data_IF_157249076580
#
_entry.id   IF_157249076580
#
_cell.length_a   1.000
_cell.length_b   1.000
_cell.length_c   1.000
_cell.angle_alpha   90.00
_cell.angle_beta   90.00
_cell.angle_gamma   90.00
#
_symmetry.space_group_name_H-M   'P 1'
#
loop_
_entity.id
_entity.type
_entity.pdbx_description
1 polymer ?
#
# COMPACT_ATOMS: atom_id res chain seq x y z
N UNK A 1 3.19 -12.19 18.71
CA UNK A 1 2.24 -12.01 19.63
C UNK A 1 1.84 -10.82 18.97
N UNK A 2 2.66 -9.50 18.72
CA UNK A 2 2.56 -8.20 18.41
C UNK A 2 1.86 -8.40 16.92
N UNK A 3 1.95 -8.93 15.79
CA UNK A 3 1.83 -9.68 14.67
C UNK A 3 0.27 -9.59 14.94
N UNK A 4 -0.07 -10.69 15.37
CA UNK A 4 -1.28 -11.31 15.87
C UNK A 4 -2.50 -10.12 16.51
N UNK A 5 -2.01 -9.46 17.56
CA UNK A 5 -2.52 -8.24 18.25
C UNK A 5 -2.88 -7.20 17.36
N UNK A 6 -2.26 -6.84 16.53
CA UNK A 6 -2.63 -5.69 15.28
C UNK A 6 -3.25 -5.76 13.89
N UNK A 7 -3.27 -7.46 13.83
CA UNK A 7 -3.56 -7.44 12.29
C UNK A 7 -4.61 -8.82 12.42
N UNK A 8 -4.62 -9.62 13.40
CA UNK A 8 -5.31 -11.21 13.37
C UNK A 8 -6.34 -11.22 14.52
N UNK A 9 -6.23 -10.76 15.39
CA UNK A 9 -7.57 -10.87 16.18
C UNK A 9 -8.51 -9.77 16.07
N UNK A 10 -9.92 -10.12 15.80
CA UNK A 10 -10.83 -9.38 15.68
C UNK A 10 -11.01 -8.60 16.73
N UNK A 11 -11.15 -9.11 18.33
CA UNK A 11 -11.33 -8.59 19.65
C UNK A 11 -9.93 -7.53 20.13
N UNK A 12 -8.93 -7.38 19.64
CA UNK A 12 -7.94 -6.84 19.73
C UNK A 12 -8.06 -5.56 19.94
N UNK A 13 -8.20 -4.74 20.87
CA UNK A 13 -8.06 -3.16 20.96
C UNK A 13 -7.25 -2.33 19.96
N UNK A 14 -6.02 -3.18 19.78
CA UNK A 14 -5.12 -2.52 18.84
C UNK A 14 -4.95 -3.01 18.02
N UNK A 15 -6.30 -3.18 17.00
CA UNK A 15 -6.11 -4.16 15.78
C UNK A 15 -5.92 -2.36 14.86
N UNK A 16 -5.43 -2.72 13.51
CA UNK A 16 -4.75 -1.67 12.61
C UNK A 16 -4.92 -1.88 11.37
N UNK A 17 -6.28 -1.57 10.95
CA UNK A 17 -6.65 -1.76 9.26
C UNK A 17 -6.03 -1.46 8.32
N UNK A 18 -5.79 -2.27 7.56
CA UNK A 18 -4.40 -2.39 6.16
C UNK A 18 -4.96 -1.72 4.75
N UNK A 19 -6.32 -1.68 4.72
CA UNK A 19 -6.62 -1.19 3.10
C UNK A 19 -6.78 0.35 3.58
N UNK A 20 -6.20 0.78 2.53
CA UNK A 20 -6.15 2.51 2.23
C UNK A 20 -7.26 2.98 1.83
N UNK A 21 -8.50 2.48 1.48
CA UNK A 21 -9.76 2.90 1.90
C UNK A 21 -10.27 3.26 3.01
N UNK A 22 -9.88 2.79 4.22
CA UNK A 22 -9.98 2.71 5.51
C UNK A 22 -9.86 4.03 5.86
N UNK A 23 -8.43 4.65 5.44
CA UNK A 23 -7.48 6.21 5.90
C UNK A 23 -8.20 6.66 5.24
N UNK A 24 -8.18 6.86 3.87
CA UNK A 24 -8.48 8.08 2.87
C UNK A 24 -9.87 8.27 2.82
N UNK A 25 -10.65 7.01 2.30
CA UNK A 25 -12.41 6.97 2.14
C UNK A 25 -13.15 7.46 3.90
N UNK A 26 -12.31 7.11 5.18
CA UNK A 26 -13.39 6.66 6.54
C UNK A 26 -13.65 5.54 6.35
N UNK A 27 -13.86 4.16 5.27
CA UNK A 27 -14.29 3.33 5.45
C UNK A 27 -13.51 2.39 4.56
N UNK A 28 -13.57 0.93 5.21
CA UNK A 28 -12.98 0.09 4.31
C UNK A 28 -14.06 -0.02 3.17
N UNK A 29 -13.34 -0.87 1.57
CA UNK A 29 -13.95 -0.70 0.84
C UNK A 29 -14.71 0.26 -0.16
N UNK A 30 -13.94 1.95 0.39
CA UNK A 30 -14.34 2.66 -0.49
C UNK A 30 -14.32 3.42 -1.84
N UNK A 31 -14.18 4.37 -2.30
CA UNK A 31 -13.99 5.13 -3.31
C UNK A 31 -12.32 4.23 -3.56
N UNK A 32 -11.55 5.46 -3.44
CA UNK A 32 -9.98 4.43 -3.31
C UNK A 32 -9.89 3.16 -4.12
N UNK A 33 -10.60 2.01 -3.54
CA UNK A 33 -10.45 0.63 -3.97
C UNK A 33 -11.06 0.75 -5.40
N UNK A 34 -12.10 1.58 -5.57
CA UNK A 34 -12.54 1.58 -6.72
C UNK A 34 -11.86 1.96 -7.89
N UNK A 35 -11.23 3.31 -7.31
CA UNK A 35 -9.97 3.81 -8.43
C UNK A 35 -8.86 2.89 -9.03
N UNK A 36 -8.28 2.06 -7.21
CA UNK A 36 -7.11 1.35 -7.69
C UNK A 36 -7.73 0.09 -8.37
N UNK A 37 -8.87 -0.54 -8.75
CA UNK A 37 -9.45 -1.38 -9.67
C UNK A 37 -9.25 -1.21 -11.41
N UNK A 38 -9.71 0.79 -11.36
CA UNK A 38 -9.39 1.26 -12.21
C UNK A 38 -8.25 1.38 -12.99
N UNK A 39 -7.41 1.29 -12.19
CA UNK A 39 -6.00 1.54 -12.53
C UNK A 39 -5.73 0.40 -12.79
N UNK A 40 -5.70 -1.30 -11.75
CA UNK A 40 -5.27 -2.24 -12.08
C UNK A 40 -5.30 -2.58 -13.62
N UNK A 41 -6.84 -2.68 -14.10
CA UNK A 41 -7.21 -2.73 -15.48
C UNK A 41 -6.48 -1.99 -16.35
N UNK A 42 -5.81 -0.93 -16.03
CA UNK A 42 -4.83 -0.20 -17.35
C UNK A 42 -3.74 -1.29 -17.26
N UNK A 43 -3.50 -1.11 -16.41
CA UNK A 43 -2.15 -2.18 -16.40
C UNK A 43 -1.93 -3.49 -16.69
N UNK A 44 -3.05 -4.42 -17.02
CA UNK A 44 -3.23 -5.62 -17.47
C UNK A 44 -2.75 -6.52 -16.18
N UNK A 45 -2.63 -5.80 -14.73
CA UNK A 45 -2.48 -7.04 -13.92
C UNK A 45 -3.91 -7.41 -13.03
N UNK A 46 -3.23 -8.89 -12.75
CA UNK A 46 -4.59 -9.51 -11.64
C UNK A 46 -4.71 -9.90 -10.89
N UNK A 47 -5.64 -10.14 -10.01
CA UNK A 47 -5.05 -10.66 -9.16
C UNK A 47 -5.32 -11.81 -9.11
N UNK A 48 -4.14 -13.03 -8.25
CA UNK A 48 -4.26 -14.56 -8.12
C UNK A 48 -5.76 -14.91 -7.71
N UNK A 49 -6.42 -16.14 -8.31
CA UNK A 49 -7.40 -16.43 -7.78
C UNK A 49 -7.12 -16.96 -5.78
N UNK A 50 -8.37 -16.82 -5.40
CA UNK A 50 -8.02 -17.42 -4.04
C UNK A 50 -7.80 -16.77 -2.84
N UNK A 51 -6.95 -15.44 -3.32
CA UNK A 51 -6.19 -14.42 -2.48
C UNK A 51 -7.55 -13.08 -1.74
N UNK A 52 -7.50 -13.31 -0.36
CA UNK A 52 -8.60 -12.92 0.79
C UNK A 52 -8.70 -11.09 0.74
N UNK A 53 -7.28 -10.84 0.14
CA UNK A 53 -7.21 -9.47 0.63
C UNK A 53 -7.38 -8.77 -0.39
N UNK A 54 -7.96 -7.55 0.24
CA UNK A 54 -7.97 -6.31 -0.95
C UNK A 54 -7.16 -6.00 -1.25
N UNK A 55 -7.28 -5.40 -2.90
CA UNK A 55 -6.65 -5.08 -3.53
C UNK A 55 -5.71 -3.51 -2.90
N UNK A 56 -6.69 -3.17 -2.07
CA UNK A 56 -6.00 -1.62 -1.23
C UNK A 56 -5.49 -2.24 -0.07
N UNK A 57 -5.20 -3.33 -0.19
CA UNK A 57 -4.47 -3.55 1.18
C UNK A 57 -3.11 -3.12 1.30
N UNK A 58 -2.12 -2.56 1.70
CA UNK A 58 -0.75 -2.42 1.97
C UNK A 58 0.35 -3.67 1.28
N UNK A 59 0.13 -5.10 1.69
CA UNK A 59 0.50 -5.88 1.01
C UNK A 59 0.26 -5.67 -0.50
N UNK A 60 -0.99 -5.81 -0.77
CA UNK A 60 -1.48 -5.87 -2.45
C UNK A 60 -0.79 -4.92 -3.07
N UNK A 61 -0.78 -3.92 -2.40
CA UNK A 61 -0.02 -2.31 -3.16
C UNK A 61 1.12 -2.68 -3.33
N UNK A 62 1.96 -3.29 -2.21
CA UNK A 62 3.24 -2.94 -2.78
C UNK A 62 3.72 -4.27 -3.68
N UNK A 63 2.99 -5.50 -3.37
CA UNK A 63 3.16 -6.43 -4.23
C UNK A 63 2.56 -5.89 -5.63
N UNK A 64 1.82 -5.03 -5.96
CA UNK A 64 1.43 -4.46 -7.47
C UNK A 64 2.76 -3.60 -8.10
N UNK A 65 3.07 -2.98 -6.88
CA UNK A 65 4.01 -1.81 -6.81
C UNK A 65 5.24 -2.58 -7.35
N UNK A 66 5.92 -3.59 -7.09
CA UNK A 66 6.79 -4.95 -6.93
C UNK A 66 6.64 -5.42 -8.48
N UNK A 67 5.56 -5.83 -8.90
CA UNK A 67 5.11 -6.56 -10.35
C UNK A 67 5.80 -5.42 -10.87
N UNK A 68 5.41 -3.66 -10.95
CA UNK A 68 5.16 -2.98 -11.98
C UNK A 68 6.91 -2.95 -12.06
N UNK A 69 7.79 -2.85 -11.15
CA UNK A 69 9.33 -2.79 -11.25
C UNK A 69 10.09 -3.84 -12.01
N UNK A 70 9.63 -4.96 -11.46
CA UNK A 70 9.65 -6.22 -12.44
C UNK A 70 9.59 -6.39 -13.95
N UNK A 71 8.21 -5.82 -14.07
CA UNK A 71 7.90 -5.29 -15.64
C UNK A 71 8.89 -4.30 -15.95
N UNK A 72 9.28 -3.00 -15.65
CA UNK A 72 9.38 -2.21 -16.32
C UNK A 72 11.10 -2.92 -16.41
N UNK A 73 12.03 -3.50 -15.58
CA UNK A 73 12.90 -4.08 -15.67
C UNK A 73 13.29 -4.91 -17.22
N UNK A 74 12.34 -5.59 -17.76
CA UNK A 74 12.24 -6.68 -18.72
C UNK A 74 11.90 -5.42 -19.81
N UNK A 75 10.88 -4.72 -20.33
CA UNK A 75 10.61 -3.96 -21.04
C UNK A 75 11.28 -2.81 -21.27
N UNK A 76 11.48 -1.95 -19.91
CA UNK A 76 11.90 -0.25 -20.20
C UNK A 76 10.97 0.78 -21.21
N UNK A 77 9.56 0.79 -20.48
CA UNK A 77 8.70 1.07 -21.29
C UNK A 77 8.32 2.85 -20.01
N UNK A 78 8.32 3.60 -20.70
CA UNK A 78 7.79 4.49 -20.13
C UNK A 78 6.68 4.78 -19.47
N UNK A 79 5.34 4.35 -20.04
CA UNK A 79 4.63 3.87 -19.67
C UNK A 79 4.19 3.33 -18.58
N UNK A 80 4.82 1.99 -18.26
CA UNK A 80 4.71 1.88 -16.68
C UNK A 80 5.85 2.11 -15.92
N UNK A 81 6.88 3.22 -16.16
CA UNK A 81 7.46 4.21 -14.77
C UNK A 81 5.96 5.33 -14.55
N UNK A 82 5.17 5.87 -15.72
CA UNK A 82 3.74 6.46 -15.45
C UNK A 82 2.85 5.80 -14.57
N UNK A 83 2.68 4.40 -14.77
CA UNK A 83 1.92 3.47 -13.83
C UNK A 83 2.82 3.38 -12.44
N UNK A 84 4.03 3.43 -12.13
CA UNK A 84 4.52 3.59 -10.80
C UNK A 84 4.38 4.91 -10.08
N UNK A 85 4.72 5.47 -11.10
CA UNK A 85 4.34 7.04 -10.32
C UNK A 85 3.05 7.30 -9.94
N UNK A 86 2.01 6.71 -10.31
CA UNK A 86 0.56 6.73 -10.61
C UNK A 86 0.11 6.22 -8.62
N UNK A 87 0.52 4.76 -9.08
CA UNK A 87 0.40 3.98 -7.58
C UNK A 87 1.01 4.43 -6.57
N UNK A 88 2.19 5.01 -6.70
CA UNK A 88 3.17 5.73 -5.52
C UNK A 88 2.62 6.77 -5.19
N UNK A 89 1.91 7.94 -5.83
CA UNK A 89 1.68 9.32 -5.50
C UNK A 89 0.42 9.85 -5.09
N UNK A 90 -0.57 8.36 -5.49
CA UNK A 90 -1.85 8.45 -5.70
C UNK A 90 -2.54 7.80 -4.18
N UNK A 91 -2.04 6.17 -4.12
CA UNK A 91 -2.37 5.84 -3.55
C UNK A 91 -1.49 5.38 -2.10
N UNK A 92 -0.36 4.98 -2.49
CA UNK A 92 0.95 4.45 -1.56
C UNK A 92 1.55 5.32 -0.65
N UNK A 93 1.31 6.24 -0.75
CA UNK A 93 2.34 7.87 -0.36
C UNK A 93 1.01 8.10 1.13
N UNK A 94 -0.16 8.74 0.21
CA UNK A 94 -0.73 9.06 1.32
C UNK A 94 -1.55 8.25 2.55
N UNK A 95 -1.38 6.74 1.57
CA UNK A 95 -2.01 5.87 2.68
C UNK A 95 -0.83 5.42 3.80
N UNK A 96 0.43 5.27 3.46
CA UNK A 96 1.32 5.15 4.19
C UNK A 96 1.50 5.89 5.54
N UNK A 97 1.20 7.37 5.12
CA UNK A 97 1.01 8.53 5.96
C UNK A 97 0.78 8.10 7.14
N UNK A 98 -1.05 7.82 7.08
CA UNK A 98 -1.73 7.64 7.70
C UNK A 98 -1.48 6.38 8.39
N UNK A 99 -1.43 5.37 7.66
CA UNK A 99 -1.05 4.12 7.91
C UNK A 99 0.05 4.13 9.64
N UNK A 100 1.33 4.82 9.01
CA UNK A 100 2.44 4.98 9.86
C UNK A 100 1.91 6.20 11.61
N UNK A 101 1.19 7.01 11.31
CA UNK A 101 0.63 7.48 12.10
C UNK A 101 -0.29 6.56 12.95
N UNK A 102 -1.08 5.95 12.86
CA UNK A 102 -1.96 5.12 13.76
C UNK A 102 -0.91 3.77 14.18
N UNK A 103 0.36 3.39 13.90
CA UNK A 103 1.04 2.71 13.71
C UNK A 103 1.60 3.03 15.56
N UNK A 104 2.40 4.12 14.89
CA UNK A 104 3.32 5.05 15.93
C UNK A 104 1.96 5.74 17.14
N UNK A 105 0.92 5.65 17.25
CA UNK A 105 0.08 5.93 18.22
C UNK A 105 -0.55 4.50 19.17
N UNK A 106 -0.08 3.41 18.17
CA UNK A 106 -0.94 1.81 18.82
C UNK A 106 0.38 1.51 19.89
N UNK A 107 -0.20 0.93 21.27
CA UNK A 107 0.54 1.17 22.09
C UNK A 107 1.14 -0.47 22.07
N UNK A 108 0.43 -1.66 21.60
CA UNK A 108 1.14 -2.85 21.05
C UNK A 108 1.72 -2.77 20.25
N UNK A 109 2.23 -1.56 19.61
CA UNK A 109 3.39 -1.63 17.92
C UNK A 109 4.38 -1.43 18.79
N UNK A 110 5.38 -2.30 18.88
CA UNK A 110 6.58 -2.06 18.82
C UNK A 110 7.83 -2.23 17.53
N UNK A 111 7.68 -3.47 17.14
CA UNK A 111 8.19 -4.02 15.82
C UNK A 111 7.56 -2.99 14.55
N UNK A 112 6.34 -3.04 14.63
CA UNK A 112 5.79 -2.62 13.41
C UNK A 112 6.17 -1.13 13.06
N UNK A 113 6.33 0.09 14.03
CA UNK A 113 6.42 0.99 14.10
C UNK A 113 8.06 1.44 13.61
N UNK A 114 8.61 0.57 13.69
CA UNK A 114 10.14 0.36 13.14
C UNK A 114 10.03 0.33 11.89
N UNK A 115 8.95 -0.49 11.23
CA UNK A 115 9.04 -0.80 9.57
C UNK A 115 8.09 0.05 9.33
N UNK A 116 7.02 0.38 9.61
CA UNK A 116 6.43 2.07 8.98
C UNK A 116 7.45 3.05 8.87
N UNK A 117 8.68 3.39 9.55
CA UNK A 117 9.68 4.21 9.42
C UNK A 117 10.46 3.65 7.80
N UNK A 118 10.65 2.59 7.97
CA UNK A 118 11.55 2.01 6.80
C UNK A 118 10.90 2.30 5.83
N UNK A 119 9.12 1.92 5.72
CA UNK A 119 8.57 2.00 4.31
C UNK A 119 8.25 3.47 4.23
N UNK A 120 8.01 4.46 5.24
CA UNK A 120 7.97 5.58 4.44
C UNK A 120 8.86 6.32 4.08
N UNK A 121 10.44 6.01 4.21
CA UNK A 121 11.44 6.24 3.76
C UNK A 121 11.90 5.75 2.82
N UNK A 122 11.24 4.80 2.29
CA UNK A 122 11.61 4.12 0.99
C UNK A 122 10.66 4.56 0.15
N UNK A 123 9.51 4.75 0.36
CA UNK A 123 7.94 5.25 -0.22
C UNK A 123 8.77 7.19 -0.74
N UNK A 124 9.16 7.34 0.46
CA UNK A 124 9.70 8.95 0.07
C UNK A 124 11.02 8.99 -1.24
N UNK A 125 12.08 7.83 -0.51
CA UNK A 125 13.27 8.08 -1.79
C UNK A 125 12.79 8.08 -3.38
N UNK A 126 11.97 6.81 -3.67
CA UNK A 126 11.35 6.03 -4.80
C UNK A 126 10.30 7.37 -5.40
N UNK A 127 9.64 8.51 -4.56
CA UNK A 127 9.02 9.57 -4.69
C UNK A 127 9.63 10.62 -5.33
N UNK A 128 11.18 10.59 -4.52
CA UNK A 128 12.00 11.80 -5.13
C UNK A 128 12.72 11.40 -6.13
N UNK A 129 12.90 9.86 -6.73
CA UNK A 129 13.52 9.23 -7.91
C UNK A 129 12.66 9.83 -8.88
N UNK A 130 11.55 9.76 -8.79
CA UNK A 130 10.26 8.92 -9.55
C UNK A 130 9.82 11.14 -10.02
N UNK A 131 9.77 11.98 -9.26
CA UNK A 131 9.85 12.80 -9.89
C UNK A 131 10.99 14.13 -10.32
N UNK A 132 11.62 13.16 -9.81
CA UNK A 132 13.43 14.26 -10.31
C UNK A 132 13.22 14.34 -12.35
N UNK A 133 12.29 12.97 -12.58
CA UNK A 133 12.76 13.45 -13.96
C UNK A 133 11.45 14.09 -14.81
#
# INVERSE_FOLDING_TARGET
KEYHDLFIDPFSAHQVNTMASYYLDGRSFGTTLVELRGFLADTGLTRVEGVVDSEDSLVMMLDIFARLLEKERQERNEEIQQQQTHLLTKFLEPFAEQFSTAMEKNEAAVFYKTICKLLRGYLELEKGLVTAV
#
